data_IF_165276039475
#
_entry.id   IF_165276039475
#
_cell.length_a   1.000
_cell.length_b   1.000
_cell.length_c   1.000
_cell.angle_alpha   90.00
_cell.angle_beta   90.00
_cell.angle_gamma   90.00
#
_symmetry.space_group_name_H-M   'P 1'
#
loop_
_entity.id
_entity.type
_entity.pdbx_description
1 polymer ?
#
# COMPACT_ATOMS: atom_id res chain seq x y z
N UNK A 1 22.93 -7.34 21.32
CA UNK A 1 22.63 -6.53 22.22
C UNK A 1 21.52 -6.12 22.96
N UNK A 2 21.05 -6.38 23.86
CA UNK A 2 19.64 -6.43 23.94
C UNK A 2 19.21 -4.93 24.65
N UNK A 3 18.24 -3.91 24.44
CA UNK A 3 17.54 -2.90 25.39
C UNK A 3 16.09 -3.33 25.61
N UNK A 4 15.26 -2.92 26.60
CA UNK A 4 14.42 -3.45 27.01
C UNK A 4 13.78 -2.39 27.91
N UNK A 5 12.34 -1.81 27.77
CA UNK A 5 11.60 -0.92 28.10
C UNK A 5 12.40 0.53 27.86
N UNK A 6 12.71 1.19 26.85
CA UNK A 6 13.29 2.35 27.00
C UNK A 6 12.29 3.32 26.14
N UNK A 7 11.79 4.10 26.89
CA UNK A 7 11.08 5.34 26.84
C UNK A 7 11.63 6.47 25.61
N UNK A 8 11.04 5.97 24.32
CA UNK A 8 11.50 7.05 23.21
C UNK A 8 10.69 8.27 22.95
N UNK A 9 11.18 9.31 22.52
CA UNK A 9 10.00 10.04 21.87
C UNK A 9 11.43 10.60 21.22
N UNK A 10 11.43 10.54 19.90
CA UNK A 10 12.77 10.97 19.13
C UNK A 10 12.14 11.04 17.57
N UNK A 11 12.77 11.94 16.56
CA UNK A 11 12.49 11.67 15.58
C UNK A 11 12.88 10.18 14.88
N UNK A 12 12.30 9.80 13.64
CA UNK A 12 12.50 8.57 13.41
C UNK A 12 12.93 7.56 12.72
N UNK A 13 14.86 8.47 12.43
CA UNK A 13 15.59 8.24 11.17
C UNK A 13 16.42 7.44 11.27
N UNK A 14 16.67 6.43 12.77
CA UNK A 14 17.33 5.12 12.77
C UNK A 14 16.13 4.39 12.38
N UNK A 15 14.56 4.16 12.87
CA UNK A 15 13.38 3.87 13.17
C UNK A 15 13.03 3.34 11.79
N UNK A 16 12.88 4.25 10.75
CA UNK A 16 12.67 4.64 9.63
C UNK A 16 13.42 3.45 8.50
N UNK A 17 14.72 2.90 9.25
CA UNK A 17 15.42 1.73 7.85
C UNK A 17 15.10 0.50 8.08
N UNK A 18 14.44 0.18 9.29
CA UNK A 18 13.40 -1.03 9.57
C UNK A 18 11.84 -1.31 9.39
N UNK A 19 11.06 -0.20 10.21
CA UNK A 19 9.35 0.12 9.93
C UNK A 19 9.68 1.30 8.85
N UNK A 20 9.53 1.47 8.01
CA UNK A 20 8.87 2.37 7.05
C UNK A 20 7.84 3.21 6.96
N UNK A 21 7.18 3.10 7.65
CA UNK A 21 6.03 3.75 7.96
C UNK A 21 6.55 4.66 8.62
N UNK A 22 7.67 4.70 9.83
CA UNK A 22 7.93 5.75 9.94
C UNK A 22 8.99 6.39 9.11
N UNK A 23 9.22 6.41 8.29
CA UNK A 23 9.72 7.25 7.03
C UNK A 23 9.20 8.88 7.06
N UNK A 24 10.38 9.82 7.37
CA UNK A 24 10.45 11.31 7.20
C UNK A 24 10.99 12.06 7.07
N UNK A 25 11.18 13.45 6.47
CA UNK A 25 11.72 14.22 7.20
C UNK A 25 10.98 14.79 8.39
N UNK A 26 10.23 14.86 8.86
CA UNK A 26 9.42 15.54 9.80
C UNK A 26 9.12 14.89 11.32
N UNK A 27 8.71 13.46 11.04
CA UNK A 27 7.88 12.44 11.68
C UNK A 27 8.73 12.36 13.28
N UNK A 28 7.62 12.26 14.06
CA UNK A 28 8.27 11.31 15.44
C UNK A 28 7.43 10.66 15.92
N UNK A 29 8.00 9.69 16.73
CA UNK A 29 7.17 8.47 17.50
C UNK A 29 7.94 8.44 18.49
N UNK A 30 6.62 8.06 19.45
CA UNK A 30 7.00 7.81 21.16
C UNK A 30 6.68 6.34 21.57
N UNK A 31 7.02 6.21 22.75
CA UNK A 31 6.33 4.52 23.19
C UNK A 31 7.26 4.06 23.90
N UNK A 32 7.89 2.67 24.05
CA UNK A 32 8.45 2.01 24.83
C UNK A 32 9.13 0.95 23.77
N UNK A 33 10.31 0.95 23.77
CA UNK A 33 11.59 0.34 22.78
C UNK A 33 11.95 -0.69 23.32
N UNK A 34 11.48 -1.96 23.53
CA UNK A 34 12.17 -3.07 23.23
C UNK A 34 13.40 -3.37 22.53
N UNK A 35 14.29 -3.89 21.99
CA UNK A 35 15.04 -4.47 21.05
C UNK A 35 16.16 -5.60 20.98
N UNK A 36 16.12 -6.54 20.85
CA UNK A 36 17.62 -7.33 20.47
C UNK A 36 17.87 -7.81 19.42
N UNK A 37 19.43 -7.74 19.39
CA UNK A 37 20.21 -7.34 17.98
C UNK A 37 21.52 -8.51 17.82
N UNK A 38 21.61 -8.89 17.09
CA UNK A 38 22.79 -9.63 17.28
C UNK A 38 23.33 -9.14 15.42
N UNK A 39 24.75 -8.62 15.53
CA UNK A 39 25.30 -9.00 13.82
C UNK A 39 26.85 -8.60 14.02
N UNK A 40 27.38 -9.16 13.19
CA UNK A 40 28.78 -9.51 12.88
C UNK A 40 28.74 -8.72 11.50
N UNK A 41 30.45 -7.98 11.52
CA UNK A 41 30.79 -7.46 9.76
C UNK A 41 32.23 -6.86 10.18
N UNK A 42 32.73 -6.96 9.16
CA UNK A 42 34.21 -6.83 9.35
C UNK A 42 34.98 -5.50 8.27
N UNK A 43 35.73 -4.93 9.20
CA UNK A 43 35.90 -3.95 8.77
C UNK A 43 35.83 -2.82 9.44
N UNK A 44 36.71 -1.40 9.41
CA UNK A 44 35.97 -0.10 10.09
C UNK A 44 36.13 1.27 9.41
N UNK A 45 35.77 0.90 7.66
CA UNK A 45 34.97 1.94 7.48
C UNK A 45 33.34 1.35 6.99
N UNK A 46 32.57 2.24 7.19
CA UNK A 46 31.32 2.53 6.85
C UNK A 46 30.80 1.80 5.30
N UNK A 47 31.50 2.80 4.72
CA UNK A 47 31.29 2.65 3.09
C UNK A 47 31.64 1.41 2.37
N UNK A 48 33.35 1.02 2.84
CA UNK A 48 33.63 0.53 1.84
C UNK A 48 34.10 -1.38 1.81
N UNK A 49 33.46 -1.30 3.81
CA UNK A 49 33.98 -2.29 4.48
C UNK A 49 32.67 -2.84 5.42
N UNK A 50 32.16 -2.04 6.09
CA UNK A 50 31.49 -2.60 7.24
C UNK A 50 29.69 -2.94 6.56
N UNK A 51 29.67 -1.46 5.88
CA UNK A 51 28.00 -1.94 5.10
C UNK A 51 27.94 -3.37 4.46
N UNK A 52 29.38 -3.70 3.66
CA UNK A 52 28.75 -4.83 2.57
C UNK A 52 29.10 -6.18 3.56
N UNK A 53 29.82 -6.12 4.51
CA UNK A 53 29.97 -7.49 5.38
C UNK A 53 29.16 -7.61 6.21
N UNK A 54 28.41 -6.58 6.71
CA UNK A 54 27.42 -6.62 8.14
C UNK A 54 26.12 -7.41 8.13
N UNK A 55 26.45 -8.99 8.36
CA UNK A 55 25.11 -9.31 8.25
C UNK A 55 24.87 -9.72 9.98
N UNK A 56 23.35 -9.73 10.30
CA UNK A 56 22.60 -9.96 11.61
C UNK A 56 21.13 -10.20 11.56
N UNK A 57 20.53 -10.28 12.48
CA UNK A 57 19.62 -9.93 12.52
C UNK A 57 18.68 -10.03 14.07
N UNK A 58 17.69 -9.19 14.09
CA UNK A 58 17.18 -8.66 15.45
C UNK A 58 15.66 -8.83 15.48
N UNK A 59 14.99 -8.09 16.41
CA UNK A 59 13.87 -8.03 17.03
C UNK A 59 13.65 -6.44 17.28
N UNK A 60 12.46 -5.57 17.01
CA UNK A 60 12.05 -4.46 17.97
C UNK A 60 10.87 -4.65 18.22
N UNK A 61 10.27 -4.40 19.19
CA UNK A 61 9.26 -4.51 19.76
C UNK A 61 8.67 -2.50 20.22
N UNK A 62 7.76 -2.29 20.05
CA UNK A 62 7.81 -0.69 20.48
C UNK A 62 5.90 -0.71 20.88
N UNK A 63 6.13 -0.70 22.30
CA UNK A 63 4.49 -0.34 23.03
C UNK A 63 3.89 1.09 23.03
N UNK A 64 2.50 1.24 23.04
CA UNK A 64 1.86 2.04 24.15
C UNK A 64 2.49 3.70 23.60
N UNK A 65 2.41 3.55 21.88
CA UNK A 65 2.89 4.57 21.89
C UNK A 65 2.35 5.54 20.50
N UNK A 66 3.01 6.42 20.01
CA UNK A 66 2.33 6.95 18.95
C UNK A 66 2.81 7.56 17.59
N UNK A 67 2.35 7.75 16.77
CA UNK A 67 3.13 8.21 15.42
C UNK A 67 2.47 9.72 15.15
N UNK A 68 3.23 10.35 15.04
CA UNK A 68 3.34 12.12 14.70
C UNK A 68 3.81 12.59 13.32
N UNK A 69 2.83 12.93 12.66
CA UNK A 69 3.60 13.17 11.05
C UNK A 69 3.76 12.35 10.22
N UNK A 70 5.16 12.49 9.51
CA UNK A 70 5.67 11.82 8.65
C UNK A 70 4.75 11.22 6.69
N UNK A 71 5.52 11.25 5.91
CA UNK A 71 4.77 11.51 4.81
C UNK A 71 3.38 10.33 4.52
N UNK A 72 4.50 9.24 4.93
CA UNK A 72 3.29 7.55 4.63
C UNK A 72 2.23 7.94 5.53
N UNK A 73 2.53 7.33 6.82
CA UNK A 73 1.25 8.15 8.04
C UNK A 73 0.31 8.80 7.70
N UNK A 74 0.96 10.26 7.60
CA UNK A 74 -0.50 11.16 7.13
C UNK A 74 -1.32 10.52 5.90
N UNK A 75 -0.32 10.30 4.94
CA UNK A 75 -1.41 9.97 3.75
C UNK A 75 -2.42 8.84 4.14
N UNK A 76 -1.80 7.70 4.77
CA UNK A 76 -2.82 7.09 5.03
C UNK A 76 -3.85 7.08 5.66
N UNK A 77 -3.51 8.24 7.38
CA UNK A 77 -4.41 8.53 8.19
C UNK A 77 -5.34 9.63 7.42
N UNK A 78 -4.97 10.57 6.32
CA UNK A 78 -5.88 11.14 5.49
C UNK A 78 -6.93 10.27 4.76
N UNK A 79 -6.50 9.13 4.46
CA UNK A 79 -7.48 8.28 3.20
C UNK A 79 -8.29 7.14 4.26
N UNK A 80 -8.05 7.60 5.23
CA UNK A 80 -9.18 6.49 6.32
C UNK A 80 -10.26 8.04 7.06
N UNK A 81 -9.73 9.10 7.16
CA UNK A 81 -10.31 10.65 7.62
C UNK A 81 -9.77 10.98 8.83
N UNK A 82 -8.82 10.22 9.44
CA UNK A 82 -7.95 10.43 10.67
C UNK A 82 -7.61 11.50 10.98
N UNK A 83 -7.25 12.22 11.81
CA UNK A 83 -6.50 13.23 12.59
C UNK A 83 -4.88 12.67 12.22
N UNK A 84 -3.94 13.61 12.60
CA UNK A 84 -2.37 13.77 12.43
C UNK A 84 -1.70 13.24 12.89
N UNK A 85 -2.29 12.20 13.93
CA UNK A 85 -1.31 11.39 15.03
C UNK A 85 -2.18 9.98 14.72
N UNK A 86 -0.69 8.75 14.81
CA UNK A 86 -1.35 7.71 14.88
C UNK A 86 -1.11 7.09 15.88
N UNK A 87 -2.34 6.38 17.15
CA UNK A 87 -1.77 5.77 18.08
C UNK A 87 -2.11 4.20 18.09
N UNK A 88 -0.94 3.72 18.55
CA UNK A 88 -0.60 2.25 18.65
C UNK A 88 -0.51 1.59 19.98
N UNK A 89 -1.03 0.23 19.76
CA UNK A 89 -0.66 -0.47 20.98
C UNK A 89 0.83 -1.09 20.82
N UNK A 90 0.76 -1.65 19.65
CA UNK A 90 2.32 -2.10 19.58
C UNK A 90 2.38 -2.00 17.92
N UNK A 91 3.55 -1.91 17.75
CA UNK A 91 4.87 -2.35 16.68
C UNK A 91 5.71 -3.20 16.69
N UNK A 92 5.70 -4.41 16.54
CA UNK A 92 6.48 -5.38 16.25
C UNK A 92 7.03 -6.18 14.78
N UNK A 93 8.45 -6.15 15.47
CA UNK A 93 8.72 -7.47 13.50
C UNK A 93 9.97 -7.70 14.29
N UNK A 94 10.66 -8.91 13.18
CA UNK A 94 11.94 -9.35 13.33
C UNK A 94 12.58 -8.59 11.95
N UNK A 95 13.78 -8.52 11.72
CA UNK A 95 14.22 -7.73 10.58
C UNK A 95 15.81 -8.82 10.98
N UNK A 96 16.07 -8.79 9.48
CA UNK A 96 17.46 -9.95 8.82
C UNK A 96 18.61 -8.83 7.99
N UNK A 97 19.58 -8.59 8.45
CA UNK A 97 20.55 -7.76 8.20
C UNK A 97 21.33 -8.58 7.17
N UNK A 98 21.64 -8.56 5.57
CA UNK A 98 22.39 -8.76 4.68
C UNK A 98 22.75 -8.34 3.38
N UNK A 99 23.88 -8.51 2.36
CA UNK A 99 23.86 -7.60 1.16
C UNK A 99 23.27 -6.20 1.33
N UNK A 100 23.70 -5.22 2.26
CA UNK A 100 23.65 -3.95 2.79
C UNK A 100 22.34 -3.83 2.72
N UNK A 101 20.85 -4.78 3.30
CA UNK A 101 19.88 -4.45 2.91
C UNK A 101 19.24 -4.45 4.68
N UNK A 102 18.40 -4.22 4.70
CA UNK A 102 17.11 -4.61 5.83
C UNK A 102 16.02 -5.25 5.62
N UNK A 103 15.84 -6.64 5.88
CA UNK A 103 15.01 -7.13 4.94
C UNK A 103 13.88 -7.57 6.38
N UNK A 104 12.45 -7.48 6.35
CA UNK A 104 11.43 -7.93 7.40
C UNK A 104 10.34 -8.36 6.76
N UNK A 105 9.93 -9.59 6.50
CA UNK A 105 9.14 -10.45 6.30
C UNK A 105 7.67 -10.18 6.93
N UNK A 106 7.63 -9.75 8.13
CA UNK A 106 6.63 -9.02 8.99
C UNK A 106 6.95 -8.21 10.32
N UNK A 107 6.06 -7.32 9.36
CA UNK A 107 6.00 -5.81 10.19
C UNK A 107 4.47 -5.57 10.90
N UNK A 108 4.43 -5.51 11.99
CA UNK A 108 2.68 -5.87 12.51
C UNK A 108 3.04 -4.18 13.44
N UNK A 109 1.52 -3.50 12.70
CA UNK A 109 1.60 -2.20 13.75
C UNK A 109 0.05 -2.63 13.73
N UNK A 110 -0.34 -2.31 15.49
CA UNK A 110 -0.94 -2.78 15.64
C UNK A 110 -1.83 -1.62 16.88
N UNK A 111 -2.88 -0.88 16.06
CA UNK A 111 -3.39 0.49 16.62
C UNK A 111 -5.12 0.04 16.46
N UNK A 112 -5.98 1.45 17.05
CA UNK A 112 -6.65 1.45 17.65
C UNK A 112 -8.03 1.75 16.38
N UNK A 113 -7.31 2.16 15.35
CA UNK A 113 -8.08 2.93 14.38
C UNK A 113 -7.75 1.84 13.40
N UNK A 114 -6.79 1.46 12.78
CA UNK A 114 -6.55 0.40 11.50
C UNK A 114 -5.04 -0.66 12.12
N UNK A 115 -5.02 -1.45 11.92
CA UNK A 115 -3.96 -2.08 11.80
C UNK A 115 -2.87 -2.73 10.66
N UNK A 116 -1.73 -2.32 10.47
CA UNK A 116 -0.71 -2.45 9.37
C UNK A 116 -0.08 -3.94 9.63
N UNK A 117 0.02 -4.35 8.25
CA UNK A 117 0.73 -5.34 8.11
C UNK A 117 1.82 -5.22 6.96
N UNK A 118 3.28 -4.99 7.30
CA UNK A 118 4.33 -4.65 5.91
C UNK A 118 4.79 -5.96 5.99
N UNK A 119 5.51 -5.36 5.04
CA UNK A 119 6.84 -7.41 4.25
C UNK A 119 8.03 -6.27 3.47
N UNK A 120 9.33 -6.61 3.18
CA UNK A 120 10.12 -5.58 2.28
C UNK A 120 11.53 -5.42 3.02
N UNK A 121 12.25 -4.28 2.27
CA UNK A 121 13.31 -4.08 2.35
C UNK A 121 13.75 -2.91 2.65
N UNK A 122 14.86 -2.36 3.26
CA UNK A 122 15.43 -1.39 2.79
C UNK A 122 17.05 -1.31 2.84
N UNK A 123 17.44 -0.78 2.10
CA UNK A 123 19.08 -0.90 1.85
C UNK A 123 19.50 0.87 2.60
N UNK A 124 21.00 0.21 2.73
CA UNK A 124 21.93 0.96 3.67
C UNK A 124 22.05 2.56 3.25
N UNK A 125 21.74 2.63 1.56
CA UNK A 125 21.67 4.22 0.67
C UNK A 125 20.25 4.57 1.05
N UNK A 126 19.65 4.01 1.34
CA UNK A 126 18.11 4.57 1.87
C UNK A 126 17.26 4.37 0.72
N UNK A 127 17.66 3.44 -0.38
CA UNK A 127 16.19 3.05 -0.82
C UNK A 127 15.68 1.81 -0.33
N UNK A 128 14.04 1.96 -0.52
CA UNK A 128 13.25 1.18 0.13
C UNK A 128 12.19 0.06 -0.80
N UNK A 129 11.69 -1.03 -0.70
CA UNK A 129 10.52 -1.51 -1.36
C UNK A 129 9.57 -2.57 -0.77
N UNK A 130 8.27 -2.02 0.11
CA UNK A 130 7.59 -2.60 0.82
C UNK A 130 5.99 -2.83 0.14
N UNK A 131 5.39 -4.03 0.61
CA UNK A 131 4.14 -4.29 0.77
C UNK A 131 3.37 -4.06 1.53
N UNK A 132 2.29 -3.62 1.72
CA UNK A 132 1.80 -2.60 3.05
C UNK A 132 -0.15 -3.37 2.59
N UNK A 133 -0.43 -3.96 3.81
CA UNK A 133 -1.99 -3.96 3.99
C UNK A 133 -1.96 -3.25 4.95
N UNK A 134 -3.20 -2.28 4.73
CA UNK A 134 -3.75 -1.85 6.27
C UNK A 134 -5.82 -2.11 6.43
N UNK A 135 -5.55 -2.49 7.44
CA UNK A 135 -7.00 -3.66 7.78
C UNK A 135 -7.85 -2.40 8.80
N UNK A 136 -9.08 -2.09 8.75
CA UNK A 136 -9.84 -1.28 9.61
C UNK A 136 -10.21 -1.91 10.95
N UNK A 137 -10.26 -1.94 12.03
CA UNK A 137 -10.28 -2.46 13.05
C UNK A 137 -11.55 -2.33 13.67
N UNK A 138 -12.57 -1.13 13.37
CA UNK A 138 -13.48 -0.33 13.90
C UNK A 138 -14.80 0.44 13.38
N UNK A 139 -15.75 1.19 12.99
CA UNK A 139 -17.09 1.22 12.43
C UNK A 139 -16.72 2.50 11.53
N UNK A 140 -14.70 2.73 11.61
CA UNK A 140 -14.30 4.25 11.14
C UNK A 140 -13.67 4.05 9.57
N UNK A 141 -15.11 3.71 9.18
CA UNK A 141 -15.10 4.20 7.45
C UNK A 141 -15.65 5.52 7.58
N UNK A 142 -14.86 6.77 7.97
CA UNK A 142 -15.54 8.00 7.36
C UNK A 142 -15.83 8.44 5.79
N UNK A 143 -16.53 9.59 5.56
CA UNK A 143 -17.00 9.13 4.02
C UNK A 143 -16.55 9.35 2.96
N UNK A 144 -15.02 9.71 3.08
CA UNK A 144 -14.14 9.80 1.70
C UNK A 144 -13.64 7.83 1.72
N UNK A 145 -13.41 7.67 2.60
CA UNK A 145 -12.90 6.27 2.80
C UNK A 145 -14.27 5.29 2.46
N UNK A 146 -15.46 5.39 2.46
CA UNK A 146 -16.62 4.89 1.81
C UNK A 146 -16.61 4.95 0.18
N UNK A 147 -16.04 6.09 -0.15
CA UNK A 147 -16.05 6.13 -1.83
C UNK A 147 -14.55 5.35 -2.56
N UNK A 148 -13.56 5.11 -1.63
CA UNK A 148 -12.32 4.40 -1.76
C UNK A 148 -12.90 3.22 -1.74
N UNK A 149 -13.35 2.79 -0.65
CA UNK A 149 -13.84 1.51 -0.23
C UNK A 149 -15.35 1.14 -0.70
N UNK A 150 -15.77 1.55 -1.67
CA UNK A 150 -16.68 1.68 -1.97
C UNK A 150 -17.74 0.18 -2.84
N UNK A 151 -17.17 -0.80 -2.23
CA UNK A 151 -17.71 -2.21 -2.11
C UNK A 151 -16.62 -3.31 -1.59
N UNK A 152 -15.59 -2.71 -0.90
CA UNK A 152 -15.05 -3.44 0.10
C UNK A 152 -15.92 -3.85 1.79
N UNK A 153 -15.95 -5.04 1.71
CA UNK A 153 -16.70 -5.12 3.21
C UNK A 153 -15.74 -4.87 4.40
N UNK A 154 -16.06 -4.88 5.65
CA UNK A 154 -15.39 -4.86 7.16
C UNK A 154 -14.42 -5.35 6.88
N UNK A 155 -12.99 -5.29 7.23
CA UNK A 155 -11.79 -6.35 7.22
C UNK A 155 -11.37 -6.28 5.68
N UNK A 156 -11.14 -5.52 4.93
CA UNK A 156 -10.60 -5.14 3.37
C UNK A 156 -9.46 -4.88 3.73
N UNK A 157 -8.58 -5.08 3.29
CA UNK A 157 -7.08 -4.93 3.30
C UNK A 157 -6.78 -4.27 1.93
N UNK A 158 -6.70 -3.09 2.12
CA UNK A 158 -5.40 -2.01 0.92
C UNK A 158 -4.13 -2.38 0.74
N UNK A 159 -3.97 -2.86 -0.21
CA UNK A 159 -2.97 -3.29 -0.63
C UNK A 159 -2.03 -2.06 -1.18
N UNK A 160 -0.97 -1.57 -0.41
CA UNK A 160 -0.32 -0.46 -0.61
C UNK A 160 0.87 -0.60 -1.10
N UNK A 161 1.54 -0.09 -2.02
CA UNK A 161 3.27 -0.50 -2.18
C UNK A 161 4.00 1.37 -2.12
N UNK A 162 5.48 1.15 -1.39
CA UNK A 162 5.93 1.91 -0.75
C UNK A 162 7.31 1.60 -0.92
N UNK A 163 7.56 2.44 -2.58
CA UNK A 163 8.94 2.45 -2.95
C UNK A 163 9.66 4.15 -2.71
N UNK A 164 11.01 4.16 -3.10
CA UNK A 164 11.35 5.36 -3.55
C UNK A 164 12.71 5.42 -2.63
N UNK A 165 13.02 6.35 -1.82
CA UNK A 165 13.81 6.63 -0.02
C UNK A 165 13.38 6.91 1.04
N UNK A 166 13.74 6.41 2.28
CA UNK A 166 13.54 7.15 3.31
C UNK A 166 13.14 8.35 4.04
N UNK A 167 13.78 9.21 2.70
CA UNK A 167 13.82 11.06 3.34
C UNK A 167 12.91 10.96 1.88
N UNK A 168 12.46 10.14 0.73
CA UNK A 168 11.14 10.51 0.04
C UNK A 168 10.53 9.30 -0.40
N UNK A 169 9.82 8.94 0.28
CA UNK A 169 8.90 7.54 0.13
C UNK A 169 7.86 7.99 -0.74
N UNK A 170 7.55 7.24 -2.11
CA UNK A 170 6.43 7.12 -3.01
C UNK A 170 5.52 6.24 -2.13
N UNK A 171 4.30 6.02 -2.21
CA UNK A 171 2.82 5.63 -1.84
C UNK A 171 2.19 5.39 -3.07
N UNK A 172 1.99 4.46 -3.50
CA UNK A 172 1.27 3.75 -4.46
C UNK A 172 0.05 2.64 -4.10
N UNK A 173 -1.46 2.80 -4.39
CA UNK A 173 -2.03 1.55 -4.28
C UNK A 173 -2.43 0.99 -5.53
N UNK A 174 -2.14 -0.47 -4.96
CA UNK A 174 -2.64 -1.40 -6.19
C UNK A 174 -3.57 -1.74 -6.08
N UNK A 175 -4.99 -1.10 -6.65
CA UNK A 175 -6.13 -1.49 -6.77
C UNK A 175 -6.23 -2.59 -7.83
N UNK A 176 -7.00 -3.61 -7.15
CA UNK A 176 -7.15 -5.00 -7.85
C UNK A 176 -8.26 -4.51 -9.57
N UNK A 177 -7.40 -5.07 -10.84
CA UNK A 177 -7.90 -4.67 -12.33
C UNK A 177 -9.68 -4.48 -11.59
N UNK A 178 -10.74 -4.11 -12.59
CA UNK A 178 -11.82 -4.65 -12.58
C UNK A 178 -12.28 -6.10 -12.52
N UNK A 179 -11.49 -6.44 -13.68
CA UNK A 179 -12.05 -8.14 -14.00
C UNK A 179 -11.55 -9.05 -13.00
N UNK A 180 -10.77 -8.69 -11.93
CA UNK A 180 -10.41 -9.22 -10.67
C UNK A 180 -11.89 -9.34 -9.62
N UNK A 181 -12.42 -8.03 -9.66
CA UNK A 181 -13.79 -8.11 -8.86
C UNK A 181 -14.84 -9.08 -9.46
N UNK A 182 -14.48 -9.13 -10.79
CA UNK A 182 -15.76 -10.02 -11.46
C UNK A 182 -16.13 -10.99 -10.64
N UNK A 183 -14.65 -11.69 -10.66
CA UNK A 183 -14.16 -13.27 -10.05
C UNK A 183 -14.74 -13.23 -8.67
N UNK A 184 -14.50 -12.84 -7.74
CA UNK A 184 -14.17 -12.07 -6.58
C UNK A 184 -16.13 -12.45 -6.49
N UNK A 185 -16.59 -11.66 -6.89
CA UNK A 185 -18.67 -11.56 -7.36
C UNK A 185 -18.96 -12.79 -7.72
N UNK A 186 -18.39 -13.32 -9.00
CA UNK A 186 -18.78 -14.74 -9.19
C UNK A 186 -18.73 -16.16 -8.01
N UNK A 187 -17.33 -16.36 -7.48
CA UNK A 187 -17.20 -16.85 -6.33
C UNK A 187 -18.52 -16.80 -5.13
N UNK A 188 -18.66 -15.65 -4.46
CA UNK A 188 -19.51 -15.51 -3.69
C UNK A 188 -21.40 -15.86 -4.35
N UNK A 189 -21.36 -15.48 -5.23
CA UNK A 189 -22.81 -15.55 -6.43
C UNK A 189 -22.84 -17.17 -7.21
N UNK A 190 -21.60 -18.11 -7.02
CA UNK A 190 -21.53 -19.08 -7.74
C UNK A 190 -21.79 -20.34 -7.22
N UNK A 191 -22.78 -20.08 -6.11
CA UNK A 191 -23.18 -21.59 -5.36
C UNK A 191 -24.39 -21.60 -4.83
N UNK A 192 -25.15 -20.85 -5.30
CA UNK A 192 -27.11 -21.37 -5.54
C UNK A 192 -27.33 -22.06 -7.23
N UNK A 193 -26.74 -23.35 -7.49
CA UNK A 193 -26.77 -24.23 -7.93
C UNK A 193 -28.24 -25.14 -7.67
N UNK A 194 -29.33 -24.71 -7.73
CA UNK A 194 -30.86 -25.81 -7.66
C UNK A 194 -31.71 -24.97 -8.63
N UNK A 195 -31.74 -24.68 -9.63
CA UNK A 195 -32.94 -25.02 -10.23
C UNK A 195 -33.28 -25.56 -11.78
N UNK A 196 -33.75 -26.42 -12.26
CA UNK A 196 -33.49 -27.08 -13.49
C UNK A 196 -35.23 -26.41 -14.31
N UNK A 197 -34.52 -27.15 -15.94
CA UNK A 197 -35.78 -27.28 -16.69
C UNK A 197 -35.74 -26.19 -18.04
N UNK A 198 -35.27 -26.48 -19.12
CA UNK A 198 -35.94 -27.07 -20.20
C UNK A 198 -36.90 -25.71 -21.11
N UNK A 199 -36.55 -25.80 -22.55
CA UNK A 199 -37.05 -25.76 -23.44
C UNK A 199 -36.18 -26.03 -24.94
N UNK A 200 -36.14 -27.11 -25.57
CA UNK A 200 -35.17 -26.93 -26.78
C UNK A 200 -36.55 -26.68 -27.53
N UNK A 201 -36.23 -25.94 -29.12
CA UNK A 201 -36.82 -26.38 -30.15
C UNK A 201 -35.85 -25.22 -31.34
N UNK A 202 -34.84 -25.95 -32.43
CA UNK A 202 -34.98 -26.14 -33.35
C UNK A 202 -35.55 -25.00 -34.62
N UNK A 203 -34.85 -24.51 -35.11
CA UNK A 203 -34.46 -24.56 -37.19
C UNK A 203 -33.80 -23.57 -37.51
N UNK A 204 -32.69 -23.57 -38.39
CA UNK A 204 -32.43 -23.19 -39.47
C UNK A 204 -33.07 -23.40 -40.53
N UNK A 205 -33.05 -23.00 -41.72
CA UNK A 205 -31.95 -22.64 -42.48
C UNK A 205 -31.83 -21.05 -43.44
N UNK A 206 -30.53 -20.53 -43.79
CA UNK A 206 -29.75 -20.21 -44.76
C UNK A 206 -30.61 -19.82 -46.15
N UNK A 207 -30.23 -19.04 -46.91
CA UNK A 207 -29.12 -17.86 -47.43
C UNK A 207 -29.07 -16.55 -48.25
N UNK A 208 -28.15 -15.47 -49.07
CA UNK A 208 -27.79 -15.71 -49.91
C UNK A 208 -26.89 -13.88 -50.67
N UNK A 209 -26.50 -14.00 -51.27
CA UNK A 209 -26.05 -13.18 -52.14
C UNK A 209 -25.11 -11.86 -51.53
N UNK A 210 -23.61 -11.68 -51.89
CA UNK A 210 -22.70 -11.23 -52.68
C UNK A 210 -22.47 -9.82 -53.34
N UNK A 211 -20.89 -9.63 -53.00
CA UNK A 211 -20.65 -9.07 -54.24
C UNK A 211 -20.64 -7.10 -53.85
N UNK A 212 -18.86 -7.09 -53.40
CA UNK A 212 -17.82 -6.08 -54.22
C UNK A 212 -18.19 -4.77 -55.01
N UNK A 213 -17.63 -3.63 -54.79
CA UNK A 213 -16.04 -3.28 -54.36
C UNK A 213 -16.22 -1.78 -54.76
N UNK A 214 -14.67 -1.57 -54.03
CA UNK A 214 -13.96 0.08 -54.63
C UNK A 214 -14.69 1.20 -54.68
N UNK A 215 -14.07 2.48 -53.90
CA UNK A 215 -12.84 3.29 -53.59
C UNK A 215 -13.03 4.15 -52.89
N UNK A 216 -11.74 4.49 -52.13
CA UNK A 216 -10.88 5.46 -51.90
C UNK A 216 -11.17 7.20 -52.06
N UNK A 217 -11.52 7.82 -51.04
CA UNK A 217 -11.07 9.52 -51.25
C UNK A 217 -11.26 10.45 -49.96
N UNK A 218 -10.03 10.54 -49.45
CA UNK A 218 -9.41 11.78 -48.46
C UNK A 218 -10.29 12.98 -48.03
N UNK A 219 -10.17 13.11 -47.13
CA UNK A 219 -10.53 14.75 -46.72
C UNK A 219 -10.85 14.76 -45.28
N UNK A 220 -10.08 15.13 -44.48
CA UNK A 220 -10.14 15.91 -42.90
C UNK A 220 -10.73 17.41 -43.18
N UNK A 221 -11.75 17.47 -42.27
CA UNK A 221 -11.21 18.53 -41.02
C UNK A 221 -11.14 18.57 -39.90
N UNK A 222 -10.65 18.58 -38.93
CA UNK A 222 -10.40 18.93 -37.47
C UNK A 222 -10.94 19.99 -37.05
N UNK A 223 -12.01 19.80 -35.83
CA UNK A 223 -12.18 20.80 -35.06
C UNK A 223 -13.69 20.29 -34.70
N UNK A 224 -13.75 19.53 -33.12
CA UNK A 224 -14.34 20.08 -31.91
C UNK A 224 -14.12 18.67 -31.08
N UNK A 225 -13.10 19.47 -30.08
CA UNK A 225 -13.18 18.86 -28.59
C UNK A 225 -12.54 19.73 -27.63
N UNK A 226 -11.75 20.55 -28.18
CA UNK A 226 -11.55 21.59 -27.26
C UNK A 226 -12.29 22.43 -26.44
N UNK A 227 -13.73 22.88 -26.67
CA UNK A 227 -14.76 23.81 -25.95
C UNK A 227 -15.94 23.34 -24.74
N UNK A 228 -15.14 21.52 -24.89
CA UNK A 228 -16.15 20.92 -23.34
C UNK A 228 -15.73 20.60 -22.81
N UNK A 229 -14.04 20.76 -22.55
CA UNK A 229 -13.55 20.67 -20.96
C UNK A 229 -13.12 22.01 -20.55
N UNK A 230 -12.94 23.05 -21.18
CA UNK A 230 -12.74 24.60 -20.52
C UNK A 230 -13.91 25.05 -20.35
N UNK A 231 -15.37 24.67 -20.45
CA UNK A 231 -16.59 24.58 -19.71
C UNK A 231 -16.91 24.34 -18.63
N UNK A 232 -16.28 23.06 -18.32
CA UNK A 232 -16.01 22.31 -16.97
C UNK A 232 -15.90 22.86 -15.77
N UNK A 233 -14.11 23.26 -16.07
CA UNK A 233 -12.96 24.36 -15.25
C UNK A 233 -13.54 25.08 -14.72
N UNK A 234 -14.79 26.17 -15.46
CA UNK A 234 -14.65 27.27 -14.78
C UNK A 234 -16.12 27.56 -14.35
N UNK A 235 -16.75 26.29 -13.90
CA UNK A 235 -18.14 26.30 -12.70
C UNK A 235 -17.92 25.81 -11.86
N UNK A 236 -16.65 25.19 -11.65
CA UNK A 236 -15.85 24.65 -10.16
C UNK A 236 -15.60 26.29 -8.98
N UNK A 237 -14.53 26.62 -9.94
CA UNK A 237 -13.83 27.99 -9.01
C UNK A 237 -14.22 28.92 -8.90
N UNK A 238 -15.97 29.20 -8.63
CA UNK A 238 -16.15 30.37 -8.18
C UNK A 238 -16.68 30.51 -6.80
#
# INVERSE_FOLDING_TARGET
>A
MKLSDVFINQNMDLLAYIVPVLAAPDGKISGKLSMMFNAKGNGLNWQDDLSKSLNGQGEIDIKDGYIKGGKITSKILQTFGKAEEYEFDNISTKFVINDSKISNDDISINGKDFNIGLSGWTSFDGQLEYSADAEAVGKLIGGDANRILGGMSKGTKLPIVITGTINKPRLAFKWPKPQEIGNILQGILGNSGDLKQQTESTKEPIPAVTKETETEKEAQPKKKMENVVDKLFKDIFK
#
